data_IF_976368725690
#
_entry.id   IF_976368725690
#
_cell.length_a   1.000
_cell.length_b   1.000
_cell.length_c   1.000
_cell.angle_alpha   90.00
_cell.angle_beta   90.00
_cell.angle_gamma   90.00
#
_symmetry.space_group_name_H-M   'P 1'
#
loop_
_entity.id
_entity.type
_entity.pdbx_description
1 polymer ?
#
# COMPACT_ATOMS: atom_id res chain seq x y z
N UNK A 1 12.84 18.20 49.48
CA UNK A 1 13.77 17.22 49.87
C UNK A 1 14.82 16.77 49.13
N UNK A 2 16.09 17.24 48.32
CA UNK A 2 17.07 16.43 48.80
C UNK A 2 17.19 15.42 47.77
N UNK A 3 18.61 15.73 46.74
CA UNK A 3 19.08 15.30 46.70
C UNK A 3 20.13 13.43 46.66
N UNK A 4 20.80 13.67 46.17
CA UNK A 4 22.29 13.36 45.66
C UNK A 4 22.73 12.33 44.52
N UNK A 5 23.07 12.68 43.37
CA UNK A 5 24.79 12.86 43.13
C UNK A 5 25.88 11.83 43.49
N UNK A 6 26.34 11.36 42.23
CA UNK A 6 27.72 10.88 41.98
C UNK A 6 27.81 9.68 41.87
N UNK A 7 28.43 9.50 40.87
CA UNK A 7 29.85 8.97 40.72
C UNK A 7 30.15 8.75 39.42
N UNK A 8 31.20 9.48 38.80
CA UNK A 8 32.21 9.25 38.35
C UNK A 8 32.90 8.00 37.95
N UNK A 9 32.90 7.45 36.97
CA UNK A 9 34.39 6.49 36.57
C UNK A 9 35.07 6.33 34.81
N UNK A 10 36.26 7.43 35.01
CA UNK A 10 36.56 7.77 34.16
C UNK A 10 37.96 6.49 33.89
N UNK A 11 38.34 5.94 32.79
CA UNK A 11 39.23 5.16 32.71
C UNK A 11 39.40 4.30 31.34
N UNK A 12 40.00 4.08 30.13
CA UNK A 12 40.84 3.97 30.24
C UNK A 12 41.46 4.27 28.43
N UNK A 13 42.36 4.77 27.90
CA UNK A 13 42.91 4.50 26.42
C UNK A 13 42.97 3.36 26.02
N UNK A 14 42.57 3.16 24.67
CA UNK A 14 42.89 2.07 24.25
C UNK A 14 43.02 2.60 22.51
N UNK A 15 44.07 3.31 22.30
CA UNK A 15 44.40 3.25 20.74
C UNK A 15 44.26 1.76 19.94
N UNK A 16 43.66 1.55 19.12
CA UNK A 16 43.93 0.93 17.62
C UNK A 16 43.36 1.29 16.61
N UNK A 17 44.00 1.29 15.50
CA UNK A 17 43.69 2.01 14.30
C UNK A 17 42.59 1.31 13.51
N UNK A 18 41.83 1.98 12.33
CA UNK A 18 41.83 1.36 11.02
C UNK A 18 40.48 0.58 10.72
N UNK A 19 39.55 1.20 10.25
CA UNK A 19 39.17 0.26 9.19
C UNK A 19 37.97 1.85 8.93
N UNK A 20 38.34 3.00 7.73
CA UNK A 20 37.24 3.56 7.20
C UNK A 20 36.32 2.41 6.59
N UNK A 21 35.50 1.84 6.97
CA UNK A 21 34.59 1.66 5.60
C UNK A 21 33.65 2.55 5.11
N UNK A 22 34.03 3.56 4.29
CA UNK A 22 32.82 4.01 3.57
C UNK A 22 31.44 3.37 2.61
N UNK A 23 30.95 3.19 3.78
CA UNK A 23 29.52 2.85 3.31
C UNK A 23 28.82 3.85 2.72
N UNK A 24 28.89 3.79 1.12
CA UNK A 24 28.53 5.03 0.51
C UNK A 24 27.23 4.57 0.45
N UNK A 25 26.18 5.26 1.21
CA UNK A 25 24.65 5.06 1.59
C UNK A 25 24.54 5.96 -0.09
N UNK A 26 24.17 5.13 -1.15
CA UNK A 26 24.04 5.61 -2.05
C UNK A 26 22.73 5.87 -2.15
N UNK A 27 22.57 7.21 -1.79
CA UNK A 27 20.80 8.37 -2.00
C UNK A 27 20.42 7.96 -3.18
N UNK A 28 19.98 6.73 -3.72
CA UNK A 28 19.22 7.03 -5.09
C UNK A 28 18.30 7.88 -4.85
N UNK A 29 18.06 9.18 -5.52
CA UNK A 29 16.87 10.11 -5.39
C UNK A 29 15.93 8.90 -5.55
N UNK A 30 14.89 8.77 -4.62
CA UNK A 30 13.17 8.60 -4.68
C UNK A 30 13.22 9.38 -5.57
N UNK A 31 13.37 9.16 -6.83
CA UNK A 31 12.26 10.41 -7.97
C UNK A 31 10.71 9.12 -7.84
N UNK A 32 10.33 9.40 -7.26
CA UNK A 32 8.70 9.00 -7.26
C UNK A 32 7.96 8.74 -8.44
N UNK A 33 7.89 8.23 -9.35
CA UNK A 33 7.62 7.85 -10.42
C UNK A 33 6.43 6.88 -10.43
N UNK A 34 5.26 7.65 -9.93
CA UNK A 34 4.19 6.86 -9.29
C UNK A 34 2.91 6.65 -10.56
N UNK A 35 3.26 6.88 -11.94
CA UNK A 35 2.59 6.16 -12.67
C UNK A 35 2.85 4.88 -13.39
N UNK A 36 3.90 4.14 -13.51
CA UNK A 36 4.65 3.27 -13.97
C UNK A 36 4.64 2.03 -12.51
N UNK A 37 5.00 2.65 -11.29
CA UNK A 37 5.02 1.90 -10.22
C UNK A 37 3.57 1.34 -10.14
N UNK A 38 2.34 2.07 -9.50
CA UNK A 38 1.30 1.78 -9.88
C UNK A 38 0.83 0.85 -10.58
N UNK A 39 0.79 0.85 -12.18
CA UNK A 39 0.45 -0.22 -12.85
C UNK A 39 1.07 -1.37 -12.81
N UNK A 40 2.33 -1.57 -12.61
CA UNK A 40 3.20 -3.13 -12.21
C UNK A 40 2.35 -3.04 -10.80
N UNK A 41 2.35 -2.60 -9.88
CA UNK A 41 1.40 -3.41 -8.46
C UNK A 41 0.14 -3.64 -8.66
N UNK A 42 -0.34 -3.08 -9.49
CA UNK A 42 -2.00 -3.44 -9.78
C UNK A 42 -1.62 -4.75 -10.57
N UNK A 43 -0.89 -5.19 -11.61
CA UNK A 43 -0.48 -6.50 -12.47
C UNK A 43 -0.40 -7.46 -11.86
N UNK A 44 0.76 -6.98 -10.23
CA UNK A 44 1.26 -7.91 -9.38
C UNK A 44 -0.05 -8.74 -8.54
N UNK A 45 -0.89 -7.33 -8.47
CA UNK A 45 -2.02 -7.27 -7.30
C UNK A 45 -3.46 -8.56 -8.09
N UNK A 46 -3.64 -8.49 -9.36
CA UNK A 46 -4.01 -9.15 -10.06
C UNK A 46 -3.68 -10.52 -10.46
N UNK A 47 -2.35 -10.99 -10.02
CA UNK A 47 -1.73 -12.14 -10.18
C UNK A 47 -1.97 -13.29 -8.89
N UNK A 48 -2.10 -12.16 -7.57
CA UNK A 48 -2.59 -12.55 -6.47
C UNK A 48 -3.61 -12.93 -6.30
N UNK A 49 -4.69 -12.30 -7.16
CA UNK A 49 -6.36 -12.25 -6.86
C UNK A 49 -6.45 -13.64 -7.32
N UNK A 50 -5.82 -13.93 -8.33
CA UNK A 50 -6.30 -14.85 -9.10
C UNK A 50 -5.77 -16.23 -8.23
N UNK A 51 -4.38 -16.23 -7.76
CA UNK A 51 -4.11 -17.55 -6.81
C UNK A 51 -5.23 -17.20 -5.24
N UNK A 52 -5.96 -16.26 -5.10
CA UNK A 52 -7.34 -16.64 -4.36
C UNK A 52 -7.93 -17.52 -4.20
N UNK A 53 -8.27 -17.68 -6.09
CA UNK A 53 -9.46 -18.41 -6.69
C UNK A 53 -9.47 -19.65 -6.47
N UNK A 54 -8.77 -20.31 -5.39
CA UNK A 54 -9.08 -21.97 -4.71
C UNK A 54 -9.37 -21.91 -3.71
N UNK A 55 -9.81 -20.70 -2.80
CA UNK A 55 -9.88 -20.25 -1.60
C UNK A 55 -11.83 -20.06 -1.95
N UNK A 56 -12.14 -20.09 -0.55
CA UNK A 56 -13.81 -20.05 -0.28
C UNK A 56 -14.34 -19.46 0.79
N UNK A 57 -15.23 -18.56 0.67
CA UNK A 57 -15.61 -18.23 2.11
C UNK A 57 -14.88 -16.85 2.78
N UNK A 58 -15.03 -17.18 3.93
CA UNK A 58 -13.84 -16.34 4.91
C UNK A 58 -12.72 -16.28 4.72
N UNK A 59 -11.86 -17.88 4.03
CA UNK A 59 -10.28 -18.01 3.78
C UNK A 59 -10.37 -17.45 2.56
N UNK A 60 -10.94 -17.14 1.75
CA UNK A 60 -11.03 -15.84 0.27
C UNK A 60 -10.93 -14.94 0.71
N UNK A 61 -11.66 -14.22 1.76
CA UNK A 61 -11.86 -12.80 2.28
C UNK A 61 -10.53 -12.75 2.61
N UNK A 62 -9.80 -12.82 3.68
CA UNK A 62 -8.40 -13.37 4.35
C UNK A 62 -7.03 -12.92 2.80
N UNK A 63 -7.15 -13.79 2.18
CA UNK A 63 -6.57 -14.11 1.01
C UNK A 63 -6.86 -12.91 0.34
N UNK A 64 -8.06 -12.24 -0.14
CA UNK A 64 -8.12 -10.57 -0.74
C UNK A 64 -7.38 -9.85 0.17
N UNK A 65 -8.08 -9.87 1.36
CA UNK A 65 -7.22 -8.65 2.26
C UNK A 65 -5.38 -8.62 2.11
N UNK A 66 -4.82 -9.92 2.31
CA UNK A 66 -3.51 -9.90 1.67
C UNK A 66 -2.93 -9.37 0.75
N UNK A 67 -3.64 -9.99 -0.43
CA UNK A 67 -3.06 -9.16 -1.90
C UNK A 67 -3.42 -7.42 -1.30
N UNK A 68 -4.42 -7.26 -1.09
CA UNK A 68 -4.91 -5.35 -0.84
C UNK A 68 -3.68 -5.07 0.25
N UNK A 69 -3.53 -5.15 1.16
CA UNK A 69 -2.22 -5.05 2.11
C UNK A 69 -0.82 -4.76 1.20
N UNK A 70 -0.56 -5.88 0.49
CA UNK A 70 0.32 -5.84 -0.39
C UNK A 70 0.71 -4.92 -1.29
N UNK A 71 -0.43 -4.63 -1.79
CA UNK A 71 -0.58 -3.72 -2.78
C UNK A 71 -0.44 -2.17 -2.44
N UNK A 72 -1.28 -2.14 -1.32
CA UNK A 72 -0.44 -0.49 -0.09
C UNK A 72 1.01 -0.34 0.00
N UNK A 73 1.41 -1.79 0.15
CA UNK A 73 2.44 -1.26 0.73
C UNK A 73 3.50 -1.35 -0.74
N UNK A 74 2.99 -1.27 -1.95
CA UNK A 74 4.43 -1.05 -3.05
C UNK A 74 3.85 0.07 -3.47
N UNK A 75 2.76 0.65 -3.26
CA UNK A 75 2.92 2.02 -3.50
C UNK A 75 3.03 3.35 -2.53
N UNK A 76 4.54 3.47 -3.39
CA UNK A 76 4.91 4.57 -3.08
C UNK A 76 4.61 6.49 -3.17
N UNK A 77 5.66 7.40 -2.27
CA UNK A 77 5.09 8.28 -2.92
C UNK A 77 4.15 9.02 -2.30
N UNK A 78 3.21 10.04 -3.15
CA UNK A 78 2.21 10.82 -3.27
C UNK A 78 1.08 10.02 -3.10
N UNK A 79 0.86 8.86 -2.93
CA UNK A 79 -0.51 7.90 -2.94
C UNK A 79 -0.95 7.07 -1.40
N UNK A 80 -1.00 8.27 -0.45
CA UNK A 80 -1.35 7.79 0.90
C UNK A 80 -2.66 7.69 0.85
N UNK A 81 -3.06 8.32 0.35
CA UNK A 81 -4.99 7.83 0.24
C UNK A 81 -5.62 6.93 -0.44
N UNK A 82 -4.57 6.63 -1.77
CA UNK A 82 -4.87 5.59 -2.25
C UNK A 82 -4.79 3.82 -1.56
N UNK A 83 -3.41 4.27 -1.10
CA UNK A 83 -3.24 2.77 0.05
C UNK A 83 -3.33 2.86 1.67
N UNK A 84 -4.25 3.93 1.76
CA UNK A 84 -4.99 4.18 3.27
C UNK A 84 -6.34 3.39 2.74
N UNK A 85 -7.28 3.96 1.42
CA UNK A 85 -8.16 3.55 0.98
C UNK A 85 -8.15 1.35 1.07
N UNK A 86 -7.05 1.11 0.35
CA UNK A 86 -6.60 -0.55 0.37
C UNK A 86 -6.84 -1.06 1.40
N UNK A 87 -5.86 -0.56 2.43
CA UNK A 87 -5.81 -1.47 3.94
C UNK A 87 -7.04 -0.98 4.84
N UNK A 88 -7.97 -0.36 4.50
CA UNK A 88 -9.37 0.06 5.33
C UNK A 88 -9.88 -1.12 4.60
N UNK A 89 -9.76 -1.12 3.45
CA UNK A 89 -10.46 -2.30 2.76
C UNK A 89 -10.47 -3.68 3.48
N UNK A 90 -8.94 -4.14 2.52
CA UNK A 90 -8.39 -5.11 3.72
C UNK A 90 -8.67 -5.50 5.32
N UNK A 91 -8.88 -4.59 5.98
CA UNK A 91 -9.22 -4.47 7.32
C UNK A 91 -10.57 -5.08 8.00
N UNK A 92 -11.66 -4.26 6.61
CA UNK A 92 -12.72 -4.88 6.80
C UNK A 92 -12.91 -6.07 5.94
N UNK A 93 -12.43 -6.56 5.40
CA UNK A 93 -12.15 -7.91 4.55
C UNK A 93 -12.28 -9.09 5.53
N UNK A 94 -10.96 -8.85 6.51
CA UNK A 94 -10.59 -9.81 8.00
C UNK A 94 -11.84 -10.02 8.75
N UNK A 95 -12.50 -8.95 8.76
CA UNK A 95 -13.80 -8.77 9.95
C UNK A 95 -14.72 -9.10 9.33
N UNK A 96 -14.70 -9.37 8.12
CA UNK A 96 -16.57 -9.76 6.83
C UNK A 96 -17.00 -10.55 7.45
N UNK A 97 -18.00 -10.82 8.15
CA UNK A 97 -19.15 -12.32 8.81
C UNK A 97 -19.26 -12.94 7.82
N UNK A 98 -19.41 -12.53 6.66
CA UNK A 98 -19.87 -12.84 5.03
C UNK A 98 -20.19 -12.22 3.75
N UNK A 99 -20.35 -12.71 2.90
CA UNK A 99 -20.46 -12.09 1.31
C UNK A 99 -20.66 -10.75 0.88
N UNK A 100 -21.52 -9.98 1.85
CA UNK A 100 -22.70 -8.46 1.66
C UNK A 100 -21.22 -8.15 2.18
N UNK A 101 -20.95 -8.23 3.51
CA UNK A 101 -20.14 -7.23 4.24
C UNK A 101 -18.77 -7.15 3.43
N UNK A 102 -18.23 -8.09 2.68
CA UNK A 102 -17.40 -8.96 2.12
C UNK A 102 -17.33 -7.55 1.29
N UNK A 103 -18.10 -7.66 0.20
CA UNK A 103 -18.34 -6.84 -1.29
C UNK A 103 -18.79 -5.55 -0.85
N UNK A 104 -19.18 -5.30 0.63
CA UNK A 104 -19.26 -3.46 0.71
C UNK A 104 -18.25 -2.99 0.91
N UNK A 105 -17.14 -4.36 1.87
CA UNK A 105 -15.85 -3.17 1.94
C UNK A 105 -15.07 -2.80 0.37
N UNK A 106 -14.91 -3.79 -0.34
CA UNK A 106 -14.40 -3.59 -1.44
C UNK A 106 -15.18 -2.62 -3.01
N UNK A 107 -16.78 -2.45 -2.18
CA UNK A 107 -17.60 -1.18 -3.50
C UNK A 107 -17.11 -0.60 -2.42
N UNK A 108 -16.89 0.40 -1.47
CA UNK A 108 -16.54 1.33 -1.06
C UNK A 108 -15.13 1.82 -1.58
N UNK A 109 -13.79 1.10 -1.08
CA UNK A 109 -12.75 1.37 -1.85
C UNK A 109 -12.87 1.46 -3.27
N UNK A 110 -13.35 0.96 -4.09
CA UNK A 110 -13.79 1.37 -5.05
C UNK A 110 -14.32 2.26 -5.78
N UNK A 111 -15.22 2.94 -4.95
CA UNK A 111 -15.84 3.98 -4.74
C UNK A 111 -15.01 5.26 -4.78
N UNK A 112 -13.75 5.07 -3.68
CA UNK A 112 -13.29 6.16 -3.38
C UNK A 112 -12.09 6.55 -4.18
N UNK A 113 -11.66 5.38 -5.03
CA UNK A 113 -10.51 5.27 -5.72
C UNK A 113 -10.66 5.60 -7.05
N UNK A 114 -12.22 5.15 -7.67
CA UNK A 114 -12.62 6.07 -8.85
C UNK A 114 -13.08 7.09 -8.56
N UNK A 115 -13.46 7.56 -7.36
CA UNK A 115 -13.44 9.04 -7.15
C UNK A 115 -12.58 10.10 -7.41
N UNK A 116 -11.56 9.70 -6.77
CA UNK A 116 -9.91 9.89 -7.26
C UNK A 116 -9.27 10.04 -8.38
N UNK A 117 -9.66 9.09 -9.33
CA UNK A 117 -9.59 9.08 -10.77
C UNK A 117 -10.28 10.35 -11.32
N UNK A 118 -11.21 10.34 -11.44
CA UNK A 118 -12.68 11.83 -11.99
C UNK A 118 -11.64 12.83 -11.61
N UNK A 119 -11.35 13.35 -10.38
CA UNK A 119 -10.22 14.15 -10.02
C UNK A 119 -9.02 14.29 -10.87
N UNK A 120 -8.53 13.18 -11.13
CA UNK A 120 -7.30 13.57 -11.94
C UNK A 120 -7.42 13.64 -13.31
N UNK A 121 -8.53 13.17 -13.62
CA UNK A 121 -9.05 13.60 -15.21
C UNK A 121 -9.32 14.63 -14.90
N UNK A 122 -10.26 15.56 -14.52
CA UNK A 122 -10.69 16.72 -14.60
C UNK A 122 -9.72 17.92 -14.02
N UNK A 123 -8.56 17.91 -13.99
CA UNK A 123 -7.41 18.23 -13.53
C UNK A 123 -6.41 18.11 -14.78
N UNK A 124 -6.21 17.79 -15.74
CA UNK A 124 -5.89 16.99 -17.15
C UNK A 124 -4.40 16.18 -16.87
N UNK A 125 -4.88 15.11 -15.82
CA UNK A 125 -4.10 14.45 -15.27
C UNK A 125 -2.97 15.01 -14.47
N UNK A 126 -2.98 16.17 -13.57
CA UNK A 126 -2.24 16.77 -12.63
C UNK A 126 -2.48 15.82 -11.63
N UNK A 127 -1.63 16.85 -11.06
CA UNK A 127 -1.58 16.17 -9.57
C UNK A 127 -2.89 16.31 -8.21
N UNK A 128 -3.07 15.20 -7.83
CA UNK A 128 -4.37 15.18 -6.46
C UNK A 128 -3.75 14.82 -5.25
N UNK A 129 -3.65 15.40 -4.18
CA UNK A 129 -2.58 14.88 -3.07
C UNK A 129 -3.32 13.53 -2.88
N UNK A 130 -2.46 12.59 -2.40
CA UNK A 130 -2.45 11.70 -1.32
C UNK A 130 -3.01 10.28 -2.21
N UNK A 131 -3.36 10.77 -3.92
CA UNK A 131 -3.92 10.09 -4.71
C UNK A 131 -3.26 9.75 -5.98
N UNK A 132 -1.79 10.22 -6.04
CA UNK A 132 -0.80 10.03 -7.03
C UNK A 132 -1.09 11.33 -7.95
N UNK A 133 -0.11 11.56 -8.78
CA UNK A 133 -0.18 12.72 -10.06
C UNK A 133 1.35 12.35 -10.94
N UNK A 134 0.94 13.31 -12.03
CA UNK A 134 1.73 12.99 -13.35
C UNK A 134 1.14 12.31 -14.47
N UNK A 135 2.11 11.88 -15.42
CA UNK A 135 1.31 11.30 -16.81
C UNK A 135 1.47 9.89 -16.32
N UNK A 136 0.23 9.11 -16.52
CA UNK A 136 -0.17 7.44 -16.16
C UNK A 136 -0.43 7.20 -14.50
N UNK A 137 -0.82 8.53 -13.59
CA UNK A 137 -1.39 8.20 -12.89
C UNK A 137 -2.98 7.99 -12.37
N UNK A 138 -3.51 8.17 -14.00
CA UNK A 138 -5.02 7.82 -14.08
C UNK A 138 -5.11 6.17 -14.53
N UNK A 139 -4.09 5.84 -15.03
CA UNK A 139 -3.90 4.92 -15.57
C UNK A 139 -3.53 3.58 -14.59
N UNK A 140 -2.91 3.94 -13.53
CA UNK A 140 -2.45 3.66 -12.27
C UNK A 140 -3.76 3.56 -11.66
N UNK A 141 -4.44 4.38 -10.98
CA UNK A 141 -5.85 4.46 -10.43
C UNK A 141 -7.08 3.51 -11.29
N UNK A 142 -6.78 3.75 -12.35
CA UNK A 142 -7.97 2.76 -13.45
C UNK A 142 -7.61 1.07 -12.94
N UNK A 143 -6.03 0.69 -13.50
CA UNK A 143 -5.84 -0.40 -12.75
C UNK A 143 -5.87 -0.64 -11.60
N UNK A 144 -5.92 -0.51 -10.51
CA UNK A 144 -6.57 -0.73 -9.04
C UNK A 144 -7.87 -0.92 -9.10
N UNK A 145 -8.33 0.54 -9.41
CA UNK A 145 -10.16 -0.38 -9.85
C UNK A 145 -10.63 -1.88 -10.55
N UNK A 146 -9.46 -1.93 -11.61
CA UNK A 146 -9.68 -3.30 -12.15
C UNK A 146 -9.43 -4.79 -11.35
N UNK A 147 -8.57 -4.47 -10.53
CA UNK A 147 -7.73 -5.34 -9.50
C UNK A 147 -9.31 -5.57 -8.39
N UNK A 148 -9.56 -4.17 -7.73
CA UNK A 148 -10.73 -4.22 -7.01
C UNK A 148 -12.22 -5.20 -7.61
N UNK A 149 -12.44 -4.69 -8.79
CA UNK A 149 -13.96 -5.54 -9.60
C UNK A 149 -13.26 -6.56 -9.93
N UNK A 150 -12.11 -7.12 -9.99
CA UNK A 150 -11.78 -9.22 -10.13
C UNK A 150 -11.93 -9.51 -8.96
N UNK A 151 -11.78 -8.84 -7.23
CA UNK A 151 -11.47 -8.88 -6.46
C UNK A 151 -13.19 -9.09 -6.12
N UNK A 152 -14.05 -8.30 -6.52
CA UNK A 152 -15.40 -8.33 -6.06
C UNK A 152 -15.90 -9.35 -6.48
N UNK A 153 -15.96 -9.75 -8.25
CA UNK A 153 -16.19 -11.06 -8.82
C UNK A 153 -16.09 -12.10 -8.41
N UNK A 154 -14.80 -12.59 -7.29
CA UNK A 154 -14.51 -13.61 -7.42
C UNK A 154 -15.23 -13.93 -5.90
N UNK A 155 -15.55 -12.65 -5.13
CA UNK A 155 -15.97 -12.70 -3.59
C UNK A 155 -17.70 -13.13 -4.36
N UNK A 156 -17.77 -12.63 -5.17
CA UNK A 156 -19.81 -13.03 -5.71
C UNK A 156 -19.88 -14.21 -5.99
N UNK A 157 -18.75 -15.31 -6.79
CA UNK A 157 -18.97 -16.23 -6.69
C UNK A 157 -18.46 -17.23 -6.19
N UNK A 158 -18.08 -17.31 -4.80
CA UNK A 158 -17.40 -18.28 -3.92
C UNK A 158 -17.13 -17.61 -2.71
N UNK A 159 -17.50 -16.39 -2.44
CA UNK A 159 -17.76 -15.80 -1.28
C UNK A 159 -18.91 -16.43 -0.08
#
# INVERSE_FOLDING_TARGET
>A
MRSLLRGCGVHSAGVLLAALTIWSVSLAPNTAYAGPGMSAAAATANAGIGACGSSAGKVLYDCVAGVLDRLAGQLGGDTGQTAGALRSAASQLRVAANKAQALSAISRCRAAIAGALRQVRAVGGGHVAGWGGGPGAGAGLQAIVGVLSRAAALIQQKG
#
